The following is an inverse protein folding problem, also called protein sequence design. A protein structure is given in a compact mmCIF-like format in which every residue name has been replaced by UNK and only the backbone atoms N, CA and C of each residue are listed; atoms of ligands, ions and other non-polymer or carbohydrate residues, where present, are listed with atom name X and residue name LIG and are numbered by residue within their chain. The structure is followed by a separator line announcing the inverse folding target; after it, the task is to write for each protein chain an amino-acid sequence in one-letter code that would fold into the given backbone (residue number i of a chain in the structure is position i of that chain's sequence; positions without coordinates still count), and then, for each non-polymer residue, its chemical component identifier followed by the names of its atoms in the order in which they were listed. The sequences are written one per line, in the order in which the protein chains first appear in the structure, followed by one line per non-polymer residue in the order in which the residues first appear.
data_IF_569736469124
#
_entry.id   IF_569736469124
#
_cell.length_a   1.000
_cell.length_b   1.000
_cell.length_c   1.000
_cell.angle_alpha   90.00
_cell.angle_beta   90.00
_cell.angle_gamma   90.00
#
_symmetry.space_group_name_H-M   'P 1'
#
loop_
_entity.id
_entity.type
_entity.pdbx_description
1 polymer ?
#
# COMPACT_ATOMS: atom_id res chain seq x y z
N UNK A 1 -22.17 6.72 21.85
CA UNK A 1 -21.16 6.89 20.81
C UNK A 1 -21.38 6.73 19.49
N UNK A 2 -20.99 8.12 19.15
CA UNK A 2 -21.45 8.53 17.81
C UNK A 2 -20.96 7.27 16.80
N UNK A 3 -21.70 6.39 15.87
CA UNK A 3 -21.58 5.36 15.20
C UNK A 3 -20.70 5.44 13.95
N UNK A 4 -19.31 6.27 14.03
CA UNK A 4 -18.43 5.78 13.19
C UNK A 4 -17.73 4.54 13.58
N UNK A 5 -18.32 3.47 12.42
CA UNK A 5 -17.85 1.77 12.90
C UNK A 5 -16.78 1.84 12.72
N UNK A 6 -15.40 1.37 13.61
CA UNK A 6 -14.59 1.12 13.67
C UNK A 6 -15.09 -0.24 14.02
N UNK A 7 -14.58 -1.28 13.22
CA UNK A 7 -14.88 -2.76 13.14
C UNK A 7 -13.42 -3.42 13.53
N UNK A 8 -13.70 -4.46 14.23
CA UNK A 8 -12.53 -5.82 14.67
C UNK A 8 -11.97 -5.85 13.18
N UNK A 9 -12.19 -6.04 11.96
CA UNK A 9 -11.93 -6.65 10.42
C UNK A 9 -11.50 -5.48 9.79
N UNK A 10 -11.06 -4.28 10.53
CA UNK A 10 -10.67 -3.62 9.40
C UNK A 10 -8.95 -4.23 9.10
N UNK A 11 -8.59 -4.80 10.23
CA UNK A 11 -7.17 -4.86 9.92
C UNK A 11 -7.52 -6.69 9.44
N UNK A 12 -6.25 -7.08 8.33
CA UNK A 12 -6.23 -7.91 7.82
C UNK A 12 -6.02 -9.82 8.60
N UNK A 13 -6.63 -10.24 8.83
CA UNK A 13 -6.10 -11.42 9.79
C UNK A 13 -5.08 -12.61 9.92
N UNK A 14 -5.08 -12.98 10.61
CA UNK A 14 -3.54 -13.96 10.19
C UNK A 14 -3.48 -14.75 9.02
N UNK A 15 -4.66 -15.25 8.93
CA UNK A 15 -5.14 -16.33 8.28
C UNK A 15 -4.49 -15.77 6.77
N UNK A 16 -5.22 -13.99 6.25
CA UNK A 16 -4.94 -13.54 5.15
C UNK A 16 -3.40 -13.13 4.98
N UNK A 17 -2.67 -12.78 5.99
CA UNK A 17 -1.43 -12.54 6.24
C UNK A 17 -0.62 -14.06 5.69
N UNK A 18 -0.65 -14.53 6.02
CA UNK A 18 -0.23 -15.97 5.79
C UNK A 18 -0.58 -16.14 4.68
N UNK A 19 -1.52 -16.37 3.91
CA UNK A 19 -1.76 -16.36 2.22
C UNK A 19 -1.02 -15.81 1.62
N UNK A 20 -0.74 -14.57 1.98
CA UNK A 20 -0.29 -13.70 1.22
C UNK A 20 1.10 -13.93 1.27
N UNK A 21 1.81 -13.66 1.99
CA UNK A 21 2.71 -14.12 2.16
C UNK A 21 3.56 -15.46 1.80
N UNK A 22 2.79 -16.72 1.35
CA UNK A 22 2.68 -17.62 0.29
C UNK A 22 2.40 -16.91 -1.42
N UNK A 23 1.97 -16.36 -1.64
CA UNK A 23 1.90 -15.87 -2.79
C UNK A 23 2.80 -15.58 -3.00
N UNK A 24 3.57 -14.29 -2.31
CA UNK A 24 4.87 -13.17 -3.02
C UNK A 24 6.08 -13.92 -3.13
N UNK A 25 6.03 -15.27 -1.77
CA UNK A 25 7.24 -15.98 -2.38
C UNK A 25 7.53 -16.80 -3.25
N UNK A 26 6.34 -17.33 -3.87
CA UNK A 26 5.77 -17.82 -4.99
C UNK A 26 6.02 -17.63 -6.48
N UNK A 27 5.29 -16.22 -6.34
CA UNK A 27 5.18 -15.43 -8.05
C UNK A 27 5.91 -14.37 -7.59
N UNK A 28 6.24 -13.69 -9.07
CA UNK A 28 6.11 -12.29 -9.30
C UNK A 28 4.86 -11.12 -9.89
N UNK A 29 5.16 -10.13 -8.85
CA UNK A 29 3.88 -9.10 -9.47
C UNK A 29 4.62 -7.59 -10.13
N UNK A 30 4.12 -7.41 -10.97
CA UNK A 30 4.97 -6.22 -11.57
C UNK A 30 3.71 -5.05 -10.63
N UNK A 31 3.14 -4.96 -10.32
CA UNK A 31 1.89 -4.03 -9.93
C UNK A 31 0.92 -4.54 -8.51
N UNK A 32 1.37 -3.79 -7.43
CA UNK A 32 0.54 -4.10 -6.12
C UNK A 32 -0.22 -2.57 -6.37
N UNK A 33 -1.97 -3.77 -6.09
CA UNK A 33 -2.92 -2.90 -5.28
C UNK A 33 -3.16 -3.12 -3.68
N UNK A 34 -3.13 -1.93 -3.01
CA UNK A 34 -3.42 -2.28 -1.19
C UNK A 34 -4.61 -0.86 -0.84
N UNK A 35 -5.31 -0.82 -0.39
CA UNK A 35 -5.83 0.17 0.17
C UNK A 35 -5.12 1.21 1.04
N UNK A 36 -4.36 1.06 2.00
CA UNK A 36 -3.27 1.78 2.37
C UNK A 36 -1.98 1.75 1.93
N UNK A 37 -0.92 1.99 2.44
CA UNK A 37 0.65 1.48 2.14
C UNK A 37 1.60 1.02 2.93
N UNK A 38 2.62 0.74 2.74
CA UNK A 38 3.46 0.74 3.58
C UNK A 38 4.05 1.94 4.64
N UNK A 39 3.93 1.40 5.71
CA UNK A 39 4.52 2.66 7.04
C UNK A 39 5.70 3.20 6.88
N UNK A 40 6.68 2.72 6.00
CA UNK A 40 7.91 3.83 5.82
C UNK A 40 7.70 4.85 4.66
N UNK A 41 5.74 4.93 4.33
CA UNK A 41 5.39 5.69 3.22
C UNK A 41 4.36 6.76 3.38
N UNK A 42 4.16 6.24 4.71
CA UNK A 42 3.13 7.34 5.32
C UNK A 42 2.92 8.73 4.93
N UNK A 43 2.26 9.11 4.31
CA UNK A 43 2.33 10.38 4.49
C UNK A 43 1.76 11.66 5.68
N UNK A 44 2.65 11.90 6.63
CA UNK A 44 2.73 12.38 7.86
C UNK A 44 1.55 13.60 7.50
N UNK A 45 2.06 13.93 6.36
CA UNK A 45 1.38 16.00 5.92
C UNK A 45 0.09 15.59 5.92
N UNK A 46 -0.62 14.19 5.60
CA UNK A 46 -2.16 14.09 5.72
C UNK A 46 -2.77 13.89 6.60
N UNK A 47 -1.64 14.08 7.88
CA UNK A 47 -2.31 13.34 9.52
C UNK A 47 -3.11 14.50 9.76
N UNK A 48 -4.43 14.17 10.27
CA UNK A 48 -5.56 14.88 11.29
C UNK A 48 -4.81 15.15 12.35
N UNK A 49 -4.57 16.35 12.53
CA UNK A 49 -3.72 17.20 13.91
C UNK A 49 -4.67 17.03 14.81
N UNK A 50 -6.05 16.35 15.05
CA UNK A 50 -6.86 16.41 15.78
C UNK A 50 -6.61 14.93 16.26
N UNK A 51 -6.09 14.00 15.81
CA UNK A 51 -5.55 12.24 16.44
C UNK A 51 -4.65 12.19 16.61
N UNK A 52 -4.48 11.97 17.72
CA UNK A 52 -3.11 11.09 18.32
C UNK A 52 -2.65 9.88 17.68
N UNK A 53 -1.46 10.10 16.64
CA UNK A 53 -1.33 9.38 15.65
C UNK A 53 -0.47 7.85 16.64
N UNK A 54 -0.14 7.78 18.12
CA UNK A 54 0.30 7.07 18.93
C UNK A 54 -0.91 6.03 18.94
N UNK A 55 -1.92 6.27 19.00
CA UNK A 55 -3.08 5.56 19.03
C UNK A 55 -3.75 4.72 17.97
N UNK A 56 -3.38 4.82 16.83
CA UNK A 56 -3.76 4.73 15.90
C UNK A 56 -3.14 2.74 15.78
N UNK A 57 -3.85 2.07 15.02
CA UNK A 57 -2.86 0.83 14.84
C UNK A 57 -2.64 0.68 13.31
N UNK A 58 -1.36 1.08 13.53
CA UNK A 58 -0.72 0.72 12.04
C UNK A 58 -0.13 -0.65 12.03
N UNK A 59 -0.62 -1.42 12.68
CA UNK A 59 -0.19 -3.48 12.26
C UNK A 59 -0.17 -3.72 10.53
N UNK A 60 -1.25 -2.90 9.92
CA UNK A 60 -1.02 -3.25 8.47
C UNK A 60 -0.60 -2.61 7.98
N UNK A 61 0.40 -1.67 8.02
CA UNK A 61 1.24 -0.38 7.34
C UNK A 61 2.43 -1.35 7.55
N UNK A 62 2.88 -1.35 8.93
CA UNK A 62 4.06 -2.37 9.38
C UNK A 62 4.19 -3.67 8.65
N UNK A 63 3.21 -4.33 8.44
CA UNK A 63 3.59 -5.71 7.81
C UNK A 63 3.31 -5.34 6.08
N UNK A 64 2.99 -4.26 5.60
CA UNK A 64 2.99 -4.28 4.07
C UNK A 64 4.14 -3.60 3.69
N UNK A 65 5.04 -3.07 5.08
CA UNK A 65 6.40 -3.14 5.08
C UNK A 65 7.46 -4.19 4.66
N UNK A 66 6.98 -5.14 5.13
CA UNK A 66 7.98 -6.49 4.60
C UNK A 66 7.15 -6.99 3.62
N UNK A 67 6.17 -7.00 3.12
CA UNK A 67 5.49 -7.06 1.73
C UNK A 67 6.66 -6.60 0.98
N UNK A 68 6.72 -4.94 0.82
CA UNK A 68 7.41 -4.20 -0.07
C UNK A 68 8.78 -4.37 -0.59
N UNK A 69 9.30 -5.21 0.93
CA UNK A 69 11.03 -5.45 0.86
C UNK A 69 11.37 -6.89 0.34
N UNK A 70 10.26 -7.49 0.43
CA UNK A 70 10.10 -9.05 0.01
C UNK A 70 9.96 -9.24 -1.28
N UNK A 71 9.48 -8.19 -2.22
CA UNK A 71 9.22 -8.20 -3.40
C UNK A 71 9.57 -7.39 -4.66
N UNK A 72 9.93 -8.17 -6.06
CA UNK A 72 10.71 -7.07 -7.11
C UNK A 72 9.06 -6.57 -7.66
N UNK A 73 8.91 -5.03 -7.96
CA UNK A 73 7.81 -4.76 -8.97
C UNK A 73 7.85 -3.10 -9.17
N UNK A 74 7.22 -2.88 -10.35
CA UNK A 74 7.29 -1.84 -11.06
C UNK A 74 6.61 -0.44 -9.98
N UNK A 75 5.28 -1.25 -9.92
CA UNK A 75 4.40 0.39 -9.10
C UNK A 75 3.40 -0.38 -8.20
N UNK A 76 3.08 0.70 -7.01
CA UNK A 76 2.50 -0.21 -6.05
C UNK A 76 1.25 1.29 -5.95
N UNK A 77 0.30 1.03 -5.47
CA UNK A 77 -0.93 1.86 -5.39
C UNK A 77 -1.45 1.55 -4.62
N UNK A 78 -2.02 2.85 -3.87
CA UNK A 78 -2.72 3.00 -2.56
C UNK A 78 -3.85 4.05 -2.29
N UNK A 79 -4.55 3.80 -1.73
CA UNK A 79 -5.49 4.91 -1.22
C UNK A 79 -5.31 5.40 0.11
N UNK A 80 -6.57 5.51 0.81
CA UNK A 80 -6.27 5.84 2.27
C UNK A 80 -6.43 6.98 2.73
N UNK A 81 -5.15 8.00 2.26
CA UNK A 81 -4.60 9.28 2.70
C UNK A 81 -5.20 10.56 1.84
N UNK A 82 -6.00 10.19 1.04
CA UNK A 82 -7.29 10.98 0.59
C UNK A 82 -6.56 12.33 -0.47
N UNK A 83 -5.14 12.08 -1.25
CA UNK A 83 -4.24 12.72 -1.44
C UNK A 83 -3.30 12.20 -2.68
N UNK A 84 -3.24 13.41 -3.71
CA UNK A 84 -2.42 12.42 -4.98
C UNK A 84 -0.85 12.46 -4.32
N UNK A 85 0.03 11.38 -4.84
CA UNK A 85 1.48 11.74 -4.65
C UNK A 85 2.08 10.79 -5.20
N UNK A 86 3.65 10.77 -5.59
CA UNK A 86 4.20 9.71 -6.13
C UNK A 86 5.67 9.73 -5.38
N UNK A 87 6.06 8.92 -4.78
CA UNK A 87 7.39 8.88 -3.92
C UNK A 87 8.05 7.34 -4.63
N UNK A 88 8.90 7.41 -5.23
CA UNK A 88 9.54 6.20 -5.65
C UNK A 88 8.97 4.97 -6.46
N UNK A 89 8.38 3.61 -6.04
CA UNK A 89 7.54 2.96 -6.89
C UNK A 89 5.80 3.13 -6.77
N UNK A 90 5.77 4.04 -5.12
CA UNK A 90 4.57 4.67 -4.60
C UNK A 90 3.65 5.47 -5.17
N UNK A 91 2.66 4.92 -5.79
CA UNK A 91 1.30 5.78 -6.05
C UNK A 91 0.21 6.08 -5.35
N UNK A 92 -0.04 7.45 -4.48
CA UNK A 92 -1.07 7.49 -4.04
C UNK A 92 -2.47 8.19 -4.85
N UNK A 93 -3.18 7.57 -5.15
CA UNK A 93 -4.30 7.98 -5.97
C UNK A 93 -5.70 8.73 -4.95
N UNK A 94 -6.01 9.81 -5.69
CA UNK A 94 -7.11 10.64 -4.88
C UNK A 94 -8.01 10.99 -6.43
N UNK A 95 -9.47 10.58 -6.65
CA UNK A 95 -9.99 11.30 -7.36
C UNK A 95 -9.38 11.68 -9.04
N UNK A 96 -7.97 10.42 -9.02
CA UNK A 96 -7.02 9.87 -10.14
C UNK A 96 -7.09 9.10 -10.32
N UNK A 97 -6.43 8.56 -11.88
CA UNK A 97 -6.83 7.44 -12.52
C UNK A 97 -5.33 6.92 -13.03
N UNK A 98 -4.82 5.43 -13.20
CA UNK A 98 -3.44 5.48 -13.69
C UNK A 98 -4.03 4.51 -15.25
N UNK A 99 -3.49 4.58 -15.73
CA UNK A 99 -3.70 4.03 -16.99
C UNK A 99 -2.82 2.51 -16.65
N UNK A 100 -2.95 1.15 -17.13
CA UNK A 100 -2.35 0.08 -17.19
C UNK A 100 -1.32 0.01 -18.27
N UNK A 101 -1.35 0.80 -19.23
CA UNK A 101 -0.44 0.89 -20.73
C UNK A 101 0.78 1.69 -20.02
N UNK A 102 0.73 2.74 -18.85
CA UNK A 102 2.69 2.72 -18.24
C UNK A 102 2.43 2.08 -17.80
N UNK A 103 2.56 0.66 -17.25
CA UNK A 103 3.33 -0.26 -16.74
C UNK A 103 3.72 -1.28 -17.89
N UNK A 104 3.59 -1.36 -19.06
CA UNK A 104 4.04 -2.11 -20.17
C UNK A 104 5.30 -2.08 -20.42
N UNK A 105 6.12 -3.44 -21.04
CA UNK A 105 7.53 -3.40 -21.15
C UNK A 105 7.70 -2.71 -22.23
N UNK A 106 8.23 -1.75 -22.74
CA UNK A 106 8.77 -1.16 -24.11
C UNK A 106 9.94 -1.58 -24.55
N UNK A 107 10.57 -2.30 -25.82
CA UNK A 107 11.76 -2.56 -26.27
C UNK A 107 12.91 -1.65 -25.89
N UNK A 108 13.27 -1.74 -24.67
CA UNK A 108 14.75 -1.49 -23.96
C UNK A 108 14.58 -1.12 -22.35
N UNK A 109 13.47 -1.81 -21.77
CA UNK A 109 13.63 -1.61 -20.43
C UNK A 109 14.12 -2.67 -19.74
N UNK A 110 14.53 -3.61 -20.70
CA UNK A 110 15.08 -4.84 -19.97
C UNK A 110 16.80 -4.21 -19.48
N UNK A 111 16.80 -4.19 -17.85
CA UNK A 111 18.01 -3.43 -17.42
C UNK A 111 19.28 -4.87 -17.19
N UNK A 112 20.21 -4.16 -17.49
CA UNK A 112 21.81 -5.37 -17.70
C UNK A 112 21.86 -6.25 -16.95
#
# INVERSE_FOLDING_TARGET
MRGYGWWEDEQPSAEIKAFVEKQIAEKHFDVVLSHTCPFKYEPTEAFLPMIDQSSVDDSTERWLDKIEESIAYRAWLCGHWHINKRIDRMHFLFHDFESAEQFKITEGDEAP
#
